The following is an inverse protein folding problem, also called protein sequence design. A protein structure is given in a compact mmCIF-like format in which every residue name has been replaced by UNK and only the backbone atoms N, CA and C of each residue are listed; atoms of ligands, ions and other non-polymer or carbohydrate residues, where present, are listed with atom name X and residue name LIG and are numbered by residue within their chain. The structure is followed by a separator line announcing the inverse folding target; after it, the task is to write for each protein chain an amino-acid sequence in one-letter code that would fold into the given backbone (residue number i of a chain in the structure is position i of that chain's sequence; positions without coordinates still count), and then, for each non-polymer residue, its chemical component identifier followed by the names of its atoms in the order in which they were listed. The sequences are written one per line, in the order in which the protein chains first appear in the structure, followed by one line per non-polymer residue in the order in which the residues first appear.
data_IF_642342595876
#
_entry.id   IF_642342595876
#
_cell.length_a   1.000
_cell.length_b   1.000
_cell.length_c   1.000
_cell.angle_alpha   90.00
_cell.angle_beta   90.00
_cell.angle_gamma   90.00
#
_symmetry.space_group_name_H-M   'P 1'
#
loop_
_entity.id
_entity.type
_entity.pdbx_description
1 polymer ?
#
# COMPACT_ATOMS: atom_id res chain seq x y z
N UNK A 1 -0.11 -14.06 24.24
CA UNK A 1 -0.57 -12.81 23.60
C UNK A 1 -1.95 -13.07 22.50
N UNK A 2 -2.53 -11.61 22.93
CA UNK A 2 -3.53 -11.27 22.11
C UNK A 2 -2.95 -10.02 20.88
N UNK A 3 -3.05 -10.83 19.97
CA UNK A 3 -3.23 -9.89 18.19
C UNK A 3 -4.33 -9.31 18.19
N UNK A 4 -4.18 -7.81 17.70
CA UNK A 4 -5.57 -7.02 16.59
C UNK A 4 -5.05 -7.01 15.75
N UNK A 5 -5.55 -7.31 14.56
CA UNK A 5 -5.32 -6.95 13.49
C UNK A 5 -6.67 -5.74 12.94
N UNK A 6 -5.52 -4.74 11.93
CA UNK A 6 -6.22 -3.77 10.92
C UNK A 6 -7.43 -4.17 10.25
N UNK A 7 -8.84 -3.71 10.77
CA UNK A 7 -9.94 -4.36 9.88
C UNK A 7 -10.56 -3.04 9.16
N UNK A 8 -9.79 -2.33 8.83
CA UNK A 8 -9.79 -1.28 7.04
C UNK A 8 -8.38 -0.60 7.33
N UNK A 9 -8.22 -0.41 5.79
CA UNK A 9 -7.17 0.37 5.29
C UNK A 9 -6.27 1.52 6.17
N UNK A 10 -7.70 2.12 6.73
CA UNK A 10 -7.66 3.37 7.25
C UNK A 10 -6.53 2.80 9.10
N UNK A 11 -6.65 2.13 9.18
CA UNK A 11 -6.21 0.94 10.62
C UNK A 11 -5.35 0.33 10.28
N UNK A 12 -4.76 0.31 9.28
CA UNK A 12 -3.48 -0.56 8.69
C UNK A 12 -2.79 0.59 8.81
N UNK A 13 -3.10 1.92 8.30
CA UNK A 13 -2.00 3.39 8.05
C UNK A 13 -2.19 3.38 9.97
N UNK A 14 -2.89 3.72 10.27
CA UNK A 14 -2.70 4.37 11.67
C UNK A 14 -2.30 3.37 12.37
N UNK A 15 -2.18 2.15 12.48
CA UNK A 15 -1.85 1.06 13.63
C UNK A 15 -2.02 1.44 14.72
N UNK A 16 -0.65 1.56 15.90
CA UNK A 16 -0.79 2.16 17.22
C UNK A 16 -1.04 3.45 17.20
N UNK A 17 -0.71 4.14 16.14
CA UNK A 17 -0.81 5.57 16.62
C UNK A 17 -1.81 6.15 17.41
N UNK A 18 -1.69 7.04 18.51
CA UNK A 18 -2.82 8.04 19.35
C UNK A 18 -3.00 7.19 20.51
N UNK A 19 -2.24 6.26 20.62
CA UNK A 19 -2.83 5.23 21.83
C UNK A 19 -1.48 5.51 22.84
N UNK A 20 -2.24 5.38 24.18
CA UNK A 20 -1.61 5.85 25.59
C UNK A 20 -1.05 4.64 26.01
N UNK A 21 -1.14 3.38 25.91
CA UNK A 21 -1.30 2.28 26.31
C UNK A 21 -1.32 1.48 25.37
N UNK A 22 -0.51 0.36 25.67
CA UNK A 22 -0.71 -1.54 24.75
C UNK A 22 -0.47 -2.18 26.10
N UNK A 23 -1.77 -3.04 26.69
CA UNK A 23 -1.83 -4.21 27.06
C UNK A 23 -0.50 -5.23 27.00
N UNK A 24 -0.26 -5.70 28.31
CA UNK A 24 1.44 -6.47 28.60
C UNK A 24 0.87 -7.36 27.26
N UNK A 25 0.54 -8.27 27.37
CA UNK A 25 0.18 -9.34 26.24
C UNK A 25 -0.21 -8.95 25.25
N UNK A 26 -0.50 -7.66 24.60
CA UNK A 26 -1.07 -7.43 23.48
C UNK A 26 0.22 -6.74 22.54
N UNK A 27 -0.80 -6.95 20.87
CA UNK A 27 0.26 -6.47 19.99
C UNK A 27 -0.49 -6.22 19.09
N UNK A 28 -0.11 -5.87 17.65
CA UNK A 28 -0.77 -5.71 16.37
C UNK A 28 0.27 -6.35 15.25
N UNK A 29 -1.13 -7.06 14.61
CA UNK A 29 -0.51 -7.99 13.19
C UNK A 29 -0.64 -7.20 12.39
N UNK A 30 0.10 -7.05 11.45
CA UNK A 30 0.03 -6.47 10.40
C UNK A 30 0.13 -7.43 8.68
N UNK A 31 -0.88 -8.20 8.29
CA UNK A 31 -0.53 -9.13 7.06
C UNK A 31 -0.27 -8.16 5.76
N UNK A 32 0.74 -8.10 4.87
CA UNK A 32 0.38 -7.21 3.39
C UNK A 32 0.14 -8.26 2.66
N UNK A 33 -0.40 -7.69 1.53
CA UNK A 33 -0.90 -8.11 0.78
C UNK A 33 -0.01 -8.75 -0.65
N UNK A 34 1.06 -7.89 -0.39
CA UNK A 34 2.36 -7.74 -1.48
C UNK A 34 3.82 -8.31 -0.42
N UNK A 35 4.36 -9.69 -0.79
CA UNK A 35 5.74 -9.70 -0.06
C UNK A 35 6.63 -8.75 -0.76
N UNK A 36 6.75 -8.04 0.35
CA UNK A 36 8.02 -6.95 -0.26
C UNK A 36 8.63 -6.46 1.12
N UNK A 37 9.73 -5.31 0.68
CA UNK A 37 10.33 -5.09 1.53
C UNK A 37 9.38 -3.99 2.28
N UNK A 38 9.40 -4.00 3.96
CA UNK A 38 8.37 -3.00 4.47
C UNK A 38 8.99 -1.82 5.13
N UNK A 39 8.05 -1.26 5.54
CA UNK A 39 8.94 -0.08 6.60
C UNK A 39 7.65 0.49 7.38
N UNK A 40 8.72 0.95 8.86
CA UNK A 40 7.40 1.67 9.72
C UNK A 40 7.83 2.97 10.12
N UNK A 41 7.13 3.91 10.41
CA UNK A 41 7.14 4.77 11.45
C UNK A 41 6.77 5.27 12.85
N UNK A 42 7.25 6.01 13.85
CA UNK A 42 6.68 5.71 15.08
C UNK A 42 6.41 7.44 15.14
N UNK A 43 5.75 8.22 13.96
CA UNK A 43 5.05 9.60 14.08
C UNK A 43 3.68 9.08 14.82
N UNK A 44 3.54 10.31 15.75
CA UNK A 44 2.44 9.97 16.31
C UNK A 44 2.23 9.01 17.44
N UNK A 45 2.67 8.01 17.46
CA UNK A 45 3.23 6.92 18.55
C UNK A 45 3.86 6.72 19.51
N UNK A 46 3.24 6.97 20.69
CA UNK A 46 3.90 7.29 21.83
C UNK A 46 4.03 6.46 22.81
N UNK A 47 4.27 5.15 22.56
CA UNK A 47 4.56 3.98 23.20
C UNK A 47 6.05 3.37 23.01
N UNK A 48 6.46 2.71 23.56
CA UNK A 48 7.92 2.39 22.84
C UNK A 48 7.40 1.10 22.69
N UNK A 49 7.56 0.75 21.19
CA UNK A 49 7.47 -0.71 20.79
C UNK A 49 8.34 -1.26 20.54
N UNK A 50 8.29 -2.71 20.17
CA UNK A 50 8.95 -3.36 19.38
C UNK A 50 8.70 -4.09 18.28
N UNK A 51 9.05 -4.45 16.83
CA UNK A 51 8.45 -4.67 15.99
C UNK A 51 9.50 -6.03 15.36
N UNK A 52 8.36 -7.52 15.08
CA UNK A 52 9.31 -8.53 14.55
C UNK A 52 8.51 -8.35 13.03
N UNK A 53 9.27 -8.50 12.18
CA UNK A 53 9.23 -8.74 10.64
C UNK A 53 9.98 -10.22 10.27
N UNK A 54 8.20 -10.53 9.71
CA UNK A 54 8.07 -12.04 9.22
C UNK A 54 7.98 -12.46 7.98
N UNK A 55 8.49 -13.22 7.32
CA UNK A 55 8.69 -13.54 5.88
C UNK A 55 7.70 -14.67 5.51
N UNK A 56 7.40 -15.02 4.46
CA UNK A 56 6.03 -15.97 3.75
C UNK A 56 6.32 -17.20 4.33
N UNK A 57 7.39 -17.26 4.50
CA UNK A 57 7.53 -18.85 5.25
C UNK A 57 7.46 -19.21 6.78
N UNK A 58 6.81 -17.60 7.55
CA UNK A 58 6.59 -17.41 8.94
C UNK A 58 7.86 -17.40 9.81
N UNK A 59 9.23 -17.41 9.35
CA UNK A 59 10.32 -17.42 10.04
C UNK A 59 10.54 -15.43 10.08
N UNK A 60 10.81 -15.59 11.52
CA UNK A 60 11.42 -13.83 12.09
C UNK A 60 12.69 -13.37 11.68
N UNK A 61 12.71 -12.47 10.68
CA UNK A 61 13.78 -12.23 9.99
C UNK A 61 14.64 -11.28 10.71
N UNK A 62 13.56 -10.25 11.48
CA UNK A 62 14.41 -9.38 12.34
C UNK A 62 13.17 -8.80 13.14
N UNK A 63 14.38 -8.48 14.42
CA UNK A 63 13.60 -7.69 15.12
C UNK A 63 14.32 -6.24 15.73
N UNK A 64 13.35 -5.03 16.07
CA UNK A 64 13.75 -4.13 15.52
C UNK A 64 12.90 -3.08 16.90
N UNK A 65 13.61 -2.25 17.52
CA UNK A 65 12.81 -1.63 18.33
C UNK A 65 12.40 -0.11 18.13
N UNK A 66 11.49 0.29 18.11
CA UNK A 66 10.82 1.69 17.60
C UNK A 66 10.48 2.86 18.81
N UNK A 67 11.24 3.56 18.65
CA UNK A 67 11.42 4.62 19.31
C UNK A 67 10.23 5.96 19.33
N UNK A 68 9.61 5.88 20.63
CA UNK A 68 7.96 6.69 20.53
C UNK A 68 8.30 8.11 19.79
N UNK A 69 7.22 8.15 18.79
CA UNK A 69 7.35 9.64 17.99
C UNK A 69 8.28 9.65 17.29
N UNK A 70 9.49 9.30 16.89
CA UNK A 70 10.20 9.23 15.86
C UNK A 70 9.52 8.84 14.13
N UNK A 71 10.02 9.89 13.12
CA UNK A 71 9.08 9.85 12.33
C UNK A 71 9.86 9.06 10.92
N UNK A 72 11.65 8.80 11.87
CA UNK A 72 12.42 7.97 10.92
C UNK A 72 11.59 6.42 10.76
N UNK A 73 11.67 6.26 9.32
CA UNK A 73 11.34 4.95 8.91
C UNK A 73 12.43 3.64 9.68
N UNK A 74 11.81 2.55 9.93
CA UNK A 74 12.39 1.09 10.15
C UNK A 74 11.85 0.53 9.74
N UNK A 75 12.93 -0.06 8.78
CA UNK A 75 13.00 -1.11 7.63
C UNK A 75 12.92 -2.69 7.95
N UNK A 76 12.68 -3.82 6.94
CA UNK A 76 12.80 -4.91 7.17
C UNK A 76 13.88 -4.71 6.21
N UNK A 77 14.53 -5.89 6.28
CA UNK A 77 16.18 -6.21 5.70
C UNK A 77 15.45 -6.64 4.66
N UNK A 78 14.43 -7.88 4.36
CA UNK A 78 14.24 -8.37 3.44
C UNK A 78 13.02 -8.12 3.15
N UNK A 79 12.23 -9.08 1.79
CA UNK A 79 10.89 -9.32 1.28
C UNK A 79 10.20 -9.56 3.02
N UNK A 80 9.18 -9.10 3.35
CA UNK A 80 8.22 -9.72 4.39
C UNK A 80 6.63 -9.85 4.03
N UNK A 81 5.87 -10.78 4.71
CA UNK A 81 4.74 -11.00 4.99
C UNK A 81 3.82 -10.31 6.00
N UNK A 82 4.28 -10.47 7.07
CA UNK A 82 4.06 -10.01 7.87
C UNK A 82 4.67 -9.23 9.46
N UNK A 83 4.32 -8.30 9.79
CA UNK A 83 4.76 -7.90 11.18
C UNK A 83 3.66 -7.48 12.13
N UNK A 84 4.54 -8.14 13.45
CA UNK A 84 4.08 -7.50 14.40
C UNK A 84 4.38 -6.41 15.33
N UNK A 85 4.04 -5.81 15.91
CA UNK A 85 4.20 -4.37 17.37
C UNK A 85 3.65 -4.98 18.20
N UNK A 86 4.50 -4.78 19.45
CA UNK A 86 4.48 -5.29 20.74
C UNK A 86 5.47 -4.54 21.77
N UNK A 87 4.34 -4.35 22.99
CA UNK A 87 5.45 -3.56 24.40
C UNK A 87 6.80 -4.33 23.77
N UNK A 88 7.67 -2.85 24.06
CA UNK A 88 9.13 -3.01 24.19
C UNK A 88 9.50 -3.75 25.07
N UNK A 89 10.32 -4.55 24.32
CA UNK A 89 11.11 -5.90 25.65
C UNK A 89 10.21 -7.66 25.76
N UNK A 90 8.61 -7.34 25.06
CA UNK A 90 7.85 -8.05 25.28
C UNK A 90 8.71 -9.33 24.56
N UNK A 91 9.46 -9.32 23.44
CA UNK A 91 10.00 -10.93 22.77
C UNK A 91 11.29 -11.21 23.36
N UNK A 92 11.62 -10.33 24.07
CA UNK A 92 13.23 -10.87 25.04
C UNK A 92 12.43 -11.81 26.12
N UNK A 93 11.70 -10.87 26.80
CA UNK A 93 11.08 -11.56 28.23
C UNK A 93 9.94 -12.66 27.93
N UNK A 94 9.42 -13.35 26.65
CA UNK A 94 9.09 -14.54 26.13
C UNK A 94 9.84 -15.48 25.35
N UNK A 95 11.03 -14.99 25.36
CA UNK A 95 12.37 -16.00 24.55
C UNK A 95 11.64 -15.89 22.89
N UNK A 96 11.21 -15.02 22.69
CA UNK A 96 10.81 -15.27 20.74
C UNK A 96 12.39 -14.32 20.57
N UNK A 97 13.15 -14.91 19.24
CA UNK A 97 14.30 -14.85 19.00
C UNK A 97 13.86 -14.80 17.32
N UNK A 98 14.93 -14.17 16.95
CA UNK A 98 15.18 -14.18 15.28
C UNK A 98 15.51 -15.34 15.36
N UNK A 99 14.93 -15.84 13.53
CA UNK A 99 14.89 -17.13 13.39
C UNK A 99 13.71 -18.10 14.04
N UNK A 100 13.00 -17.91 14.80
CA UNK A 100 11.96 -18.24 14.97
C UNK A 100 10.74 -18.52 14.45
N UNK A 101 10.20 -19.51 14.12
CA UNK A 101 8.88 -19.80 13.43
C UNK A 101 7.57 -20.11 13.77
N UNK A 102 6.76 -18.61 13.37
CA UNK A 102 5.59 -18.98 13.27
C UNK A 102 4.77 -19.71 12.64
N UNK A 103 3.42 -20.37 13.45
CA UNK A 103 2.37 -20.66 12.07
C UNK A 103 1.36 -20.20 11.67
N UNK A 104 2.12 -19.67 10.03
CA UNK A 104 1.36 -18.93 9.24
C UNK A 104 0.47 -19.08 8.55
N UNK A 105 0.20 -20.85 8.73
CA UNK A 105 -0.96 -21.23 7.47
C UNK A 105 -2.47 -21.07 8.50
N UNK A 106 -1.90 -21.29 10.25
CA UNK A 106 -3.36 -20.83 11.00
C UNK A 106 -3.38 -18.97 10.48
N UNK A 107 -2.85 -18.25 10.66
CA UNK A 107 -2.86 -16.65 10.91
C UNK A 107 -3.42 -16.26 9.48
N UNK A 108 -2.79 -16.60 8.28
CA UNK A 108 -3.50 -15.94 6.82
C UNK A 108 -5.01 -16.40 6.22
N UNK A 109 -5.12 -17.31 6.35
CA UNK A 109 -6.05 -17.51 5.66
C UNK A 109 -7.62 -17.20 6.07
N UNK A 110 -7.65 -17.08 7.05
CA UNK A 110 -8.56 -16.70 8.17
C UNK A 110 -8.93 -14.82 7.48
N UNK A 111 -7.89 -14.11 7.45
CA UNK A 111 -7.60 -13.04 7.07
C UNK A 111 -7.58 -12.54 5.83
N UNK A 112 -6.94 -13.37 4.56
CA UNK A 112 -7.32 -13.09 3.53
C UNK A 112 -8.48 -13.25 3.06
N UNK A 113 -8.99 -13.95 3.05
CA UNK A 113 -10.88 -14.23 3.05
C UNK A 113 -11.50 -13.01 4.05
N UNK A 114 -10.83 -12.27 4.63
CA UNK A 114 -12.23 -11.35 5.44
C UNK A 114 -11.63 -9.86 4.52
N UNK A 115 -10.55 -9.64 4.16
CA UNK A 115 -10.11 -9.22 3.69
C UNK A 115 -10.21 -8.98 2.11
N UNK A 116 -10.27 -10.10 1.78
CA UNK A 116 -10.82 -10.15 -0.10
C UNK A 116 -12.27 -9.65 -0.07
N UNK A 117 -13.30 -10.49 1.05
CA UNK A 117 -14.79 -9.89 1.25
C UNK A 117 -14.61 -8.01 1.04
N UNK A 118 -13.52 -7.85 1.90
CA UNK A 118 -13.85 -6.32 2.20
C UNK A 118 -13.33 -5.56 1.35
N UNK A 119 -12.21 -5.72 0.60
CA UNK A 119 -11.87 -5.29 -0.60
C UNK A 119 -12.62 -5.52 -2.02
N UNK A 120 -13.32 -6.62 -1.95
CA UNK A 120 -14.45 -6.57 -2.96
C UNK A 120 -15.51 -5.83 -2.79
N UNK A 121 -16.13 -5.68 -1.53
CA UNK A 121 -17.03 -5.06 -0.99
C UNK A 121 -16.52 -3.68 -1.52
N UNK A 122 -15.19 -2.91 -1.40
CA UNK A 122 -15.03 -1.07 -1.97
C UNK A 122 -14.61 -1.55 -3.42
N UNK A 123 -14.59 -2.78 -3.76
CA UNK A 123 -13.55 -2.65 -5.34
C UNK A 123 -15.58 -2.41 -6.04
N UNK A 124 -16.01 -3.09 -5.17
CA UNK A 124 -17.80 -3.09 -6.02
C UNK A 124 -18.44 -2.02 -5.79
N UNK A 125 -18.21 -1.28 -4.57
CA UNK A 125 -18.84 0.19 -4.29
C UNK A 125 -17.82 0.98 -5.41
N UNK A 126 -16.66 0.91 -5.65
CA UNK A 126 -16.26 1.72 -6.58
C UNK A 126 -16.45 1.51 -8.09
N UNK A 127 -16.91 0.44 -8.46
CA UNK A 127 -17.29 -0.28 -9.62
C UNK A 127 -18.82 0.30 -10.32
N UNK A 128 -19.49 0.16 -8.81
CA UNK A 128 -20.92 0.50 -8.85
C UNK A 128 -20.84 2.22 -8.65
N UNK A 129 -20.18 3.11 -8.09
CA UNK A 129 -19.82 4.32 -8.17
C UNK A 129 -19.11 4.68 -9.67
N UNK A 130 -18.52 3.83 -10.24
CA UNK A 130 -18.18 4.03 -11.73
C UNK A 130 -19.23 3.62 -12.84
N UNK A 131 -20.51 3.31 -12.45
CA UNK A 131 -21.48 3.21 -13.29
C UNK A 131 -22.45 4.07 -13.58
N UNK A 132 -22.47 5.06 -13.02
CA UNK A 132 -23.35 6.00 -13.51
C UNK A 132 -22.35 6.34 -14.94
N UNK A 133 -22.94 6.05 -15.85
CA UNK A 133 -22.40 6.44 -17.13
C UNK A 133 -22.65 7.86 -17.44
N UNK A 134 -21.37 8.62 -17.17
CA UNK A 134 -21.65 10.03 -18.28
C UNK A 134 -21.47 9.69 -19.78
N UNK A 135 -21.77 10.25 -20.39
CA UNK A 135 -22.09 9.89 -21.86
C UNK A 135 -20.95 9.80 -22.42
N UNK A 136 -20.48 8.68 -22.57
CA UNK A 136 -18.66 7.88 -23.41
C UNK A 136 -18.12 7.63 -22.10
N UNK A 137 -18.31 7.54 -20.77
CA UNK A 137 -17.84 6.48 -19.79
C UNK A 137 -17.40 5.23 -19.67
N UNK A 138 -16.67 4.60 -19.86
CA UNK A 138 -16.58 3.11 -20.01
C UNK A 138 -16.88 2.56 -21.22
N UNK A 139 -16.45 2.95 -22.27
CA UNK A 139 -16.37 2.16 -24.12
C UNK A 139 -15.39 2.02 -24.34
N UNK A 140 -15.10 0.90 -24.50
CA UNK A 140 -14.21 -0.10 -24.89
C UNK A 140 -13.81 0.32 -26.24
N UNK A 141 -13.89 1.56 -26.75
CA UNK A 141 -13.64 1.76 -27.87
C UNK A 141 -12.15 1.97 -28.39
N UNK A 142 -11.60 2.04 -30.17
CA UNK A 142 -10.21 2.06 -30.70
C UNK A 142 -9.48 2.50 -29.72
N UNK A 143 -9.66 3.86 -29.50
CA UNK A 143 -8.80 4.99 -28.53
C UNK A 143 -8.64 4.11 -27.37
N UNK A 144 -9.29 3.55 -26.62
CA UNK A 144 -8.99 2.69 -25.62
C UNK A 144 -8.11 1.52 -25.57
N UNK A 145 -8.24 0.86 -26.39
CA UNK A 145 -7.16 -0.18 -27.04
C UNK A 145 -5.94 0.11 -27.32
N UNK A 146 -6.04 0.97 -28.42
CA UNK A 146 -4.84 2.04 -28.99
C UNK A 146 -3.73 2.92 -27.32
N UNK A 147 -4.56 3.37 -26.58
CA UNK A 147 -4.08 3.95 -25.28
C UNK A 147 -3.42 2.72 -24.46
N UNK A 148 -4.41 1.66 -24.18
CA UNK A 148 -3.86 0.81 -22.98
C UNK A 148 -2.59 -0.21 -23.40
N UNK A 149 -2.76 -0.38 -24.71
CA UNK A 149 -1.28 -1.01 -25.21
C UNK A 149 -0.10 -0.22 -25.30
N UNK A 150 -0.33 1.18 -24.96
CA UNK A 150 1.06 1.96 -24.87
C UNK A 150 1.45 2.50 -23.28
N UNK A 151 0.63 2.01 -21.95
CA UNK A 151 0.96 2.52 -20.92
C UNK A 151 0.94 0.99 -20.06
N UNK A 152 2.17 0.95 -19.43
CA UNK A 152 2.35 -0.14 -18.48
C UNK A 152 1.35 -0.46 -17.29
N UNK A 153 1.24 0.58 -16.46
CA UNK A 153 0.43 0.77 -15.59
C UNK A 153 -1.10 1.28 -16.01
N UNK A 154 -2.46 0.29 -16.20
CA UNK A 154 -3.43 0.48 -16.22
C UNK A 154 -4.68 0.43 -15.42
N UNK A 155 -5.83 1.63 -14.94
CA UNK A 155 -5.31 2.61 -14.97
C UNK A 155 -4.51 3.65 -14.24
N UNK A 156 -4.14 4.34 -14.97
CA UNK A 156 -3.48 5.59 -14.41
C UNK A 156 -3.78 7.09 -15.03
N UNK A 157 -3.28 7.93 -14.05
CA UNK A 157 -4.07 9.58 -14.46
C UNK A 157 -3.37 10.06 -15.88
N UNK A 158 -2.40 9.49 -16.55
CA UNK A 158 -1.90 9.70 -17.30
C UNK A 158 -2.25 8.99 -18.27
N UNK A 159 -2.46 7.83 -18.66
CA UNK A 159 -3.37 7.27 -19.52
C UNK A 159 -4.70 7.63 -20.05
N UNK A 160 -5.52 8.01 -18.53
CA UNK A 160 -6.81 8.50 -18.73
C UNK A 160 -6.39 9.89 -19.53
N UNK A 161 -6.11 10.91 -19.61
CA UNK A 161 -5.64 11.93 -20.11
C UNK A 161 -4.94 11.78 -21.44
N UNK A 162 -4.45 10.30 -21.76
CA UNK A 162 -4.13 10.06 -23.33
C UNK A 162 -5.10 9.66 -23.51
N UNK A 163 -6.19 9.14 -23.10
CA UNK A 163 -7.59 8.70 -23.77
C UNK A 163 -8.89 9.45 -23.79
N UNK A 164 -8.78 10.26 -23.20
CA UNK A 164 -9.02 11.99 -23.60
C UNK A 164 -8.58 12.68 -24.78
N UNK A 165 -7.38 12.19 -24.96
CA UNK A 165 -6.69 13.27 -26.33
C UNK A 165 -7.20 12.76 -27.38
N UNK A 166 -6.68 11.30 -27.70
CA UNK A 166 -7.32 10.27 -28.20
C UNK A 166 -8.75 10.36 -29.07
N UNK A 167 -9.64 10.38 -27.85
CA UNK A 167 -11.12 10.48 -27.78
C UNK A 167 -11.63 11.80 -29.27
N UNK A 168 -10.79 12.39 -28.66
CA UNK A 168 -10.68 14.23 -29.38
C UNK A 168 -10.08 14.21 -30.65
N UNK A 169 -9.58 13.53 -31.13
CA UNK A 169 -8.74 13.48 -32.42
C UNK A 169 -8.83 12.49 -33.29
N UNK A 170 -9.36 11.63 -32.23
CA UNK A 170 -10.08 9.90 -32.98
C UNK A 170 -8.67 9.32 -33.04
N UNK A 171 -8.82 7.69 -33.04
CA UNK A 171 -7.90 6.56 -32.97
C UNK A 171 -6.55 6.96 -34.00
N UNK A 172 -7.27 6.80 -35.19
CA UNK A 172 -6.15 6.91 -36.42
C UNK A 172 -5.02 8.09 -36.57
N UNK A 173 -5.82 9.13 -35.95
CA UNK A 173 -4.65 10.36 -35.83
C UNK A 173 -4.27 10.39 -34.48
N UNK A 174 -4.45 9.71 -33.55
CA UNK A 174 -3.34 9.90 -32.07
C UNK A 174 -2.39 9.53 -32.27
N UNK A 175 -1.05 10.39 -31.84
CA UNK A 175 0.04 9.09 -31.69
C UNK A 175 0.55 8.81 -33.42
N UNK A 176 0.52 9.44 -33.97
CA UNK A 176 1.23 9.12 -35.33
C UNK A 176 2.10 10.01 -35.88
N UNK A 177 2.32 11.41 -35.11
CA UNK A 177 3.33 12.05 -35.31
C UNK A 177 4.73 11.14 -35.10
N UNK A 178 5.67 11.43 -35.92
CA UNK A 178 6.72 10.94 -35.94
C UNK A 178 7.79 11.66 -35.16
N UNK A 179 6.99 12.75 -34.20
CA UNK A 179 7.74 13.78 -33.25
C UNK A 179 8.00 12.42 -31.73
N UNK A 180 8.70 12.24 -31.55
CA UNK A 180 9.17 11.88 -30.34
C UNK A 180 8.94 12.57 -29.14
N UNK A 181 7.54 13.13 -28.40
CA UNK A 181 7.51 13.64 -27.59
C UNK A 181 8.41 13.20 -26.21
N UNK A 182 9.41 14.32 -26.72
CA UNK A 182 10.54 14.26 -25.69
C UNK A 182 9.61 14.98 -24.15
N UNK A 183 10.14 14.11 -22.93
CA UNK A 183 9.43 14.64 -21.58
C UNK A 183 9.96 15.52 -21.40
N UNK A 184 10.80 16.37 -22.05
CA UNK A 184 11.68 17.71 -21.34
C UNK A 184 10.78 18.61 -21.49
N UNK A 185 9.46 18.44 -22.35
CA UNK A 185 9.08 19.91 -22.74
C UNK A 185 7.76 20.26 -21.68
N UNK A 186 7.60 19.43 -21.23
CA UNK A 186 6.50 19.90 -19.95
C UNK A 186 7.57 20.58 -18.27
N UNK A 187 8.47 20.36 -18.33
CA UNK A 187 9.48 20.59 -17.19
C UNK A 187 9.40 22.34 -17.41
N UNK A 188 9.23 22.61 -18.85
CA UNK A 188 8.75 24.02 -18.86
C UNK A 188 7.62 25.02 -18.23
N UNK A 189 6.63 24.32 -18.27
CA UNK A 189 5.04 25.01 -17.75
C UNK A 189 4.76 24.86 -16.54
N UNK A 190 5.94 24.49 -15.25
CA UNK A 190 5.64 24.65 -14.34
C UNK A 190 6.76 25.43 -13.56
N UNK A 191 7.06 26.58 -13.95
CA UNK A 191 7.94 27.75 -13.02
C UNK A 191 6.92 28.26 -11.91
N UNK A 192 7.12 27.66 -10.81
CA UNK A 192 6.59 28.09 -9.43
C UNK A 192 7.58 29.79 -9.18
N UNK A 193 6.20 30.76 -9.52
CA UNK A 193 7.03 31.88 -9.31
C UNK A 193 6.82 32.10 -7.86
N UNK A 194 8.30 32.27 -7.16
CA UNK A 194 8.31 32.25 -5.84
C UNK A 194 8.24 33.70 -5.94
N UNK A 195 6.99 33.69 -4.82
CA UNK A 195 6.50 35.35 -4.59
C UNK A 195 7.86 35.96 -3.52
N UNK A 196 8.21 37.17 -3.81
CA UNK A 196 9.53 37.73 -2.63
C UNK A 196 8.03 38.93 -2.71
#
# INVERSE_FOLDING_TARGET
MRLEIPKSALDFTQGLMFRESLDTDSGMLFVFDNIAKQSFHMTETRIPLDIAFIREDGVIESIKELEPNNPLPVYSEGDIELAIEVNRGWFAENNVEVGDQLDVEYIIPNQREKYRSETNTIYDIINEVKDKKGKGSGTKDACYHKVKSRYSVWPSAYASGALVKCRKVGAANWGNSSKKEDFSDWKSEFIWEDGS
#
